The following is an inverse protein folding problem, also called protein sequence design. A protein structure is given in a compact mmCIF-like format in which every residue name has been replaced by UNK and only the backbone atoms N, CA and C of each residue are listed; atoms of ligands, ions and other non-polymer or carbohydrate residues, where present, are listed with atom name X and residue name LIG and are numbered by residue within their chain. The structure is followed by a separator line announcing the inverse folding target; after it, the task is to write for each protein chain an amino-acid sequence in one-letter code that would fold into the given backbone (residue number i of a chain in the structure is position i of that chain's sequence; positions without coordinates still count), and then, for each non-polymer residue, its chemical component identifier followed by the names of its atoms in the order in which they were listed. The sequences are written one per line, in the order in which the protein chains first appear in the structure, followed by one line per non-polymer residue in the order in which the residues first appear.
data_IF_305057486704
#
_entry.id   IF_305057486704
#
_cell.length_a   1.000
_cell.length_b   1.000
_cell.length_c   1.000
_cell.angle_alpha   90.00
_cell.angle_beta   90.00
_cell.angle_gamma   90.00
#
_symmetry.space_group_name_H-M   'P 1'
#
loop_
_entity.id
_entity.type
_entity.pdbx_description
1 polymer ?
#
# COMPACT_ATOMS: atom_id res chain seq x y z
N UNK A 1 28.57 -24.57 9.11
CA UNK A 1 28.28 -23.15 8.53
C UNK A 1 28.78 -22.12 8.78
N UNK A 2 29.30 -21.26 7.74
CA UNK A 2 30.74 -20.65 7.86
C UNK A 2 30.26 -19.01 8.44
N UNK A 3 30.87 -18.25 8.61
CA UNK A 3 30.56 -16.62 9.01
C UNK A 3 29.56 -16.06 8.36
N UNK A 4 29.81 -16.72 7.39
CA UNK A 4 29.17 -15.93 6.27
C UNK A 4 27.52 -15.92 5.83
N UNK A 5 27.79 -17.59 6.22
CA UNK A 5 26.26 -18.03 5.83
C UNK A 5 25.14 -17.47 7.40
N UNK A 6 26.05 -17.54 8.37
CA UNK A 6 25.43 -17.07 9.83
C UNK A 6 24.95 -15.53 9.11
N UNK A 7 25.82 -14.44 8.21
CA UNK A 7 25.91 -13.45 8.57
C UNK A 7 24.30 -13.44 7.26
N UNK A 8 24.40 -13.95 6.16
CA UNK A 8 23.27 -14.41 5.47
C UNK A 8 22.06 -14.54 5.67
N UNK A 9 22.06 -15.78 6.71
CA UNK A 9 20.53 -16.06 7.52
C UNK A 9 20.18 -14.89 8.22
N UNK A 10 21.00 -14.02 9.09
CA UNK A 10 20.44 -13.22 9.81
C UNK A 10 19.95 -12.10 9.15
N UNK A 11 20.29 -11.59 7.60
CA UNK A 11 20.00 -10.55 7.01
C UNK A 11 18.69 -11.04 6.12
N UNK A 12 18.63 -12.35 5.84
CA UNK A 12 17.45 -13.06 5.11
C UNK A 12 16.13 -13.05 6.37
N UNK A 13 16.55 -12.80 8.09
CA UNK A 13 15.26 -12.96 8.81
C UNK A 13 15.20 -11.61 8.43
N UNK A 14 16.01 -10.87 9.11
CA UNK A 14 15.61 -8.97 8.72
C UNK A 14 14.54 -8.91 7.46
N UNK A 15 15.02 -9.39 6.03
CA UNK A 15 14.35 -8.89 5.29
C UNK A 15 13.42 -9.55 4.79
N UNK A 16 12.87 -10.91 5.34
CA UNK A 16 11.82 -11.29 5.61
C UNK A 16 10.81 -11.06 6.71
N UNK A 17 11.04 -9.80 7.33
CA UNK A 17 9.94 -9.24 8.31
C UNK A 17 9.63 -7.81 7.13
N UNK A 18 9.06 -7.64 6.53
CA UNK A 18 7.82 -6.76 6.13
C UNK A 18 7.50 -6.27 7.11
N UNK A 19 7.98 -4.89 7.70
CA UNK A 19 7.36 -4.52 8.72
C UNK A 19 6.31 -2.99 8.24
N UNK A 20 5.08 -3.09 8.43
CA UNK A 20 3.96 -2.48 8.21
C UNK A 20 3.55 -1.66 9.21
N UNK A 21 3.93 -1.97 10.41
CA UNK A 21 3.20 -1.11 11.82
C UNK A 21 3.56 0.46 11.81
N UNK A 22 4.60 0.99 11.08
CA UNK A 22 4.52 2.51 10.77
C UNK A 22 3.88 2.89 9.52
N UNK A 23 3.15 2.19 8.82
CA UNK A 23 2.19 2.43 7.31
C UNK A 23 0.96 2.27 8.45
N UNK A 24 0.28 1.58 9.34
CA UNK A 24 -0.49 1.57 10.46
C UNK A 24 -0.71 2.17 11.34
N UNK A 25 0.54 3.11 11.86
CA UNK A 25 0.44 4.00 12.60
C UNK A 25 0.03 5.11 11.50
N UNK A 26 0.79 5.19 10.85
CA UNK A 26 0.26 6.61 9.83
C UNK A 26 -1.51 6.88 9.53
N UNK A 27 -1.74 5.19 9.33
CA UNK A 27 -3.12 5.41 8.84
C UNK A 27 -4.17 5.64 9.88
N UNK A 28 -3.39 5.14 11.41
CA UNK A 28 -4.39 5.55 12.08
C UNK A 28 -4.32 6.65 12.81
N UNK A 29 -3.03 7.73 12.30
CA UNK A 29 -3.38 9.08 12.84
C UNK A 29 -4.22 9.87 11.51
N UNK A 30 -4.41 9.47 10.20
CA UNK A 30 -4.96 9.94 9.43
C UNK A 30 -6.83 9.71 9.58
N UNK A 31 -6.97 8.24 10.19
CA UNK A 31 -8.08 8.51 10.95
C UNK A 31 -8.95 9.14 11.88
N UNK A 32 -7.94 9.49 13.23
CA UNK A 32 -7.71 10.00 14.17
C UNK A 32 -8.51 11.31 13.55
N UNK A 33 -7.92 11.99 12.73
CA UNK A 33 -7.60 13.17 12.28
C UNK A 33 -9.21 13.80 11.98
N UNK A 34 -9.81 12.74 10.81
CA UNK A 34 -10.74 12.79 9.90
C UNK A 34 -12.08 12.54 11.55
N UNK A 35 -11.88 11.33 12.10
CA UNK A 35 -12.47 11.39 13.22
C UNK A 35 -12.91 12.55 14.32
N UNK A 36 -11.76 13.01 14.20
CA UNK A 36 -11.57 14.53 15.26
C UNK A 36 -12.81 15.85 14.96
N UNK A 37 -12.26 15.96 13.01
CA UNK A 37 -12.76 16.98 12.66
C UNK A 37 -14.62 16.50 12.65
N UNK A 38 -15.11 15.62 12.31
CA UNK A 38 -16.22 15.23 11.94
C UNK A 38 -16.76 15.08 13.65
N UNK A 39 -16.24 15.10 14.46
CA UNK A 39 -17.00 15.19 15.72
C UNK A 39 -16.92 16.74 16.05
N UNK A 40 -15.99 17.71 15.65
CA UNK A 40 -16.10 18.90 15.56
C UNK A 40 -17.20 19.94 14.45
N UNK A 41 -17.00 19.60 13.66
CA UNK A 41 -18.30 20.04 12.43
C UNK A 41 -19.62 19.07 13.05
N UNK A 42 -20.16 18.05 13.65
CA UNK A 42 -21.18 17.61 14.37
C UNK A 42 -22.12 18.89 15.38
N UNK A 43 -20.86 18.95 16.10
CA UNK A 43 -21.46 19.71 17.31
C UNK A 43 -21.50 21.56 16.41
N UNK A 44 -20.86 22.15 15.61
CA UNK A 44 -21.46 23.15 14.80
C UNK A 44 -22.64 22.80 14.22
N UNK A 45 -22.46 22.34 13.59
CA UNK A 45 -24.11 21.50 13.49
C UNK A 45 -25.07 21.87 14.09
N UNK A 46 -25.17 21.37 15.06
CA UNK A 46 -26.30 21.36 16.65
C UNK A 46 -26.56 22.64 16.58
N UNK A 47 -25.08 23.90 16.49
CA UNK A 47 -25.19 24.67 17.35
C UNK A 47 -25.71 25.78 16.36
N UNK A 48 -25.94 25.36 14.74
CA UNK A 48 -26.04 26.17 13.80
C UNK A 48 -28.07 26.26 13.66
N UNK A 49 -28.20 24.37 14.42
CA UNK A 49 -29.63 24.46 14.05
C UNK A 49 -30.48 24.80 14.93
N UNK A 50 -29.49 25.07 16.14
CA UNK A 50 -30.12 25.42 17.43
C UNK A 50 -30.10 26.80 17.55
N UNK A 51 -29.46 27.64 16.67
CA UNK A 51 -29.68 29.15 16.62
C UNK A 51 -30.27 30.21 16.28
N UNK A 52 -31.18 31.00 16.94
CA UNK A 52 -32.59 31.17 16.88
C UNK A 52 -32.31 32.36 15.86
N UNK A 53 -31.26 33.32 15.80
CA UNK A 53 -31.06 34.06 15.16
C UNK A 53 -30.27 34.04 13.48
N UNK A 54 -30.61 33.10 12.98
CA UNK A 54 -30.29 32.32 12.05
C UNK A 54 -31.69 31.95 10.89
N UNK A 55 -31.49 32.48 10.19
CA UNK A 55 -32.85 31.98 9.33
C UNK A 55 -32.32 30.86 8.37
N UNK A 56 -33.49 30.11 8.10
CA UNK A 56 -33.04 28.66 7.38
C UNK A 56 -32.59 28.70 6.03
N UNK A 57 -32.61 29.81 5.08
CA UNK A 57 -31.75 30.00 4.24
C UNK A 57 -30.11 29.71 4.65
N UNK A 58 -30.10 30.90 5.98
CA UNK A 58 -28.48 31.05 6.70
C UNK A 58 -28.21 29.47 6.78
N UNK A 59 -28.57 28.85 7.89
CA UNK A 59 -28.37 27.78 8.09
C UNK A 59 -28.61 26.49 7.10
N UNK A 60 -28.93 26.74 5.80
CA UNK A 60 -28.65 26.03 4.79
C UNK A 60 -27.16 25.90 4.58
N UNK A 61 -27.03 27.71 3.89
CA UNK A 61 -25.27 27.72 3.49
C UNK A 61 -24.24 27.13 4.26
N UNK A 62 -24.26 27.57 5.71
CA UNK A 62 -24.02 26.78 6.37
C UNK A 62 -23.82 25.52 6.27
N UNK A 63 -25.24 24.68 6.23
CA UNK A 63 -24.51 23.05 6.37
C UNK A 63 -24.11 22.74 5.09
N UNK A 64 -24.48 23.27 3.84
CA UNK A 64 -23.40 22.93 2.33
C UNK A 64 -21.68 23.83 3.11
N UNK A 65 -21.32 24.52 3.25
CA UNK A 65 -20.02 24.21 4.25
C UNK A 65 -19.19 23.68 4.74
N UNK A 66 -20.15 23.06 5.61
CA UNK A 66 -19.76 21.93 6.53
C UNK A 66 -19.92 20.74 5.80
N UNK A 67 -20.78 20.28 5.27
CA UNK A 67 -20.38 18.92 4.32
C UNK A 67 -19.60 19.21 3.41
N UNK A 68 -19.12 19.94 2.77
CA UNK A 68 -17.52 20.40 1.86
C UNK A 68 -16.62 19.93 3.12
N UNK A 69 -16.38 20.69 3.88
CA UNK A 69 -15.22 19.87 5.15
C UNK A 69 -15.45 18.10 5.58
N UNK A 70 -16.65 17.41 5.93
CA UNK A 70 -16.50 16.26 5.81
C UNK A 70 -15.78 15.29 4.61
N UNK A 71 -16.19 16.07 2.90
CA UNK A 71 -15.45 15.44 2.02
C UNK A 71 -14.21 15.63 2.21
N UNK A 72 -13.24 16.99 2.43
CA UNK A 72 -11.77 17.28 2.50
C UNK A 72 -11.21 16.74 3.89
N UNK A 73 -12.16 16.12 4.78
CA UNK A 73 -11.29 15.04 5.74
C UNK A 73 -11.71 13.90 5.30
N UNK A 74 -12.50 13.37 4.94
CA UNK A 74 -12.67 12.00 3.84
C UNK A 74 -11.41 11.94 3.29
N UNK A 75 -11.47 13.10 2.22
CA UNK A 75 -10.38 13.48 1.57
C UNK A 75 -9.02 12.52 1.45
N UNK A 76 -8.49 13.52 3.09
CA UNK A 76 -7.36 13.21 3.47
C UNK A 76 -6.75 11.60 3.85
N UNK A 77 -8.12 10.76 4.27
CA UNK A 77 -8.45 9.59 4.42
C UNK A 77 -7.66 8.78 3.00
N UNK A 78 -8.28 8.83 2.13
CA UNK A 78 -8.61 8.56 0.79
C UNK A 78 -7.26 9.00 0.35
N UNK A 79 -6.09 10.08 0.51
CA UNK A 79 -5.08 10.15 0.38
C UNK A 79 -3.69 9.45 0.92
N UNK A 80 -4.03 9.26 2.54
CA UNK A 80 -3.42 8.22 3.09
C UNK A 80 -3.56 6.87 3.05
N UNK A 81 -4.31 6.22 2.61
CA UNK A 81 -4.55 5.00 1.58
C UNK A 81 -3.70 5.44 0.48
N UNK A 82 -3.79 6.03 -0.57
CA UNK A 82 -3.07 5.90 -2.03
C UNK A 82 -1.62 6.20 -1.65
N UNK A 83 -1.02 6.38 -0.18
CA UNK A 83 0.58 6.25 0.19
C UNK A 83 0.45 5.32 0.88
N UNK A 84 -0.25 4.52 1.33
CA UNK A 84 -0.45 3.31 2.53
C UNK A 84 0.14 2.12 0.98
N UNK A 85 -0.82 2.42 0.40
CA UNK A 85 -0.15 1.24 -1.27
C UNK A 85 1.27 1.73 -1.72
N UNK A 86 1.05 2.59 -2.07
CA UNK A 86 2.49 2.84 -2.74
C UNK A 86 3.59 2.64 -1.88
N UNK A 87 3.29 3.04 -0.39
CA UNK A 87 4.54 2.54 0.54
C UNK A 87 4.69 0.73 0.89
N UNK A 88 3.95 0.04 0.68
CA UNK A 88 3.71 -0.92 0.64
C UNK A 88 4.43 -1.56 -0.35
N UNK A 89 4.16 -1.09 -1.37
CA UNK A 89 4.39 -1.84 -2.75
C UNK A 89 6.17 -1.77 -2.51
N UNK A 90 6.19 -0.31 -2.59
CA UNK A 90 7.78 -0.31 -2.49
C UNK A 90 8.92 -0.75 -1.33
N UNK A 91 8.11 -1.61 -0.36
CA UNK A 91 8.83 -1.89 0.96
C UNK A 91 8.97 -3.44 -0.03
N UNK A 92 8.08 -4.15 -0.34
CA UNK A 92 8.07 -5.33 -1.32
C UNK A 92 9.05 -5.22 -1.89
N UNK A 93 9.48 -3.97 -2.87
CA UNK A 93 10.46 -3.90 -4.29
C UNK A 93 11.77 -4.20 -3.19
N UNK A 94 11.74 -3.06 -1.88
CA UNK A 94 12.97 -3.28 -1.67
C UNK A 94 13.29 -4.93 -0.51
N UNK A 95 12.92 -5.22 0.03
CA UNK A 95 12.66 -6.79 0.95
C UNK A 95 13.29 -7.41 -0.28
N UNK A 96 12.46 -7.70 -1.55
CA UNK A 96 12.84 -8.57 -2.54
C UNK A 96 14.54 -8.42 -3.52
N UNK A 97 14.34 -7.18 -3.31
CA UNK A 97 16.07 -6.97 -3.59
C UNK A 97 16.95 -7.17 -3.00
N UNK A 98 16.53 -6.81 -1.42
CA UNK A 98 17.75 -7.37 -0.36
C UNK A 98 17.74 -8.40 -0.37
N UNK A 99 16.72 -9.37 -0.11
CA UNK A 99 16.70 -10.94 -0.47
C UNK A 99 17.26 -11.70 -1.56
N UNK A 100 17.11 -11.18 -2.45
CA UNK A 100 17.68 -11.80 -3.72
C UNK A 100 19.07 -11.64 -3.82
N UNK A 101 19.53 -10.20 -3.53
CA UNK A 101 21.13 -9.54 -3.91
C UNK A 101 21.84 -10.81 -2.08
N UNK A 102 21.26 -11.20 -0.99
CA UNK A 102 21.85 -11.45 -0.21
C UNK A 102 22.09 -13.31 -0.93
N UNK A 103 21.79 -13.66 -1.45
CA UNK A 103 21.64 -15.38 -2.03
C UNK A 103 22.48 -15.48 -3.37
N UNK A 104 21.66 -14.06 -4.26
CA UNK A 104 23.00 -14.35 -6.00
C UNK A 104 23.56 -13.30 -6.27
N UNK A 105 24.89 -12.75 -5.74
CA UNK A 105 25.73 -11.92 -5.49
C UNK A 105 25.75 -11.16 -7.18
N UNK A 106 25.86 -12.05 -7.99
CA UNK A 106 26.27 -11.77 -9.71
C UNK A 106 24.76 -11.18 -10.56
N UNK A 107 23.75 -10.76 -9.62
CA UNK A 107 22.59 -10.43 -10.15
C UNK A 107 22.62 -8.83 -10.69
N UNK A 108 21.94 -8.41 -11.86
CA UNK A 108 22.34 -7.05 -12.17
C UNK A 108 21.06 -6.00 -11.54
N UNK A 109 21.71 -5.63 -10.64
CA UNK A 109 21.49 -4.71 -9.87
C UNK A 109 20.66 -3.42 -10.05
N UNK A 110 20.91 -3.27 -11.06
CA UNK A 110 20.29 -2.17 -11.71
C UNK A 110 18.84 -2.68 -12.35
N UNK A 111 18.47 -4.02 -12.76
CA UNK A 111 17.63 -5.00 -13.24
C UNK A 111 16.45 -5.13 -11.87
N UNK A 112 17.04 -5.63 -10.68
CA UNK A 112 15.90 -5.91 -9.65
C UNK A 112 14.34 -4.92 -9.26
N UNK A 113 14.73 -4.36 -9.69
CA UNK A 113 13.06 -3.43 -9.96
C UNK A 113 12.44 -3.76 -11.24
N UNK A 114 12.97 -4.34 -12.16
CA UNK A 114 12.20 -4.40 -13.66
C UNK A 114 11.52 -6.01 -13.14
N UNK A 115 10.02 -6.00 -12.98
CA UNK A 115 9.43 -7.47 -12.68
C UNK A 115 9.76 -8.52 -13.76
N UNK A 116 10.05 -8.08 -14.77
CA UNK A 116 10.07 -8.87 -16.24
C UNK A 116 11.12 -9.72 -16.31
N UNK A 117 12.51 -9.18 -15.62
CA UNK A 117 13.80 -9.57 -15.37
C UNK A 117 13.94 -10.57 -13.87
N UNK A 118 12.75 -10.15 -12.69
CA UNK A 118 12.48 -10.96 -11.45
C UNK A 118 11.80 -12.21 -12.12
N UNK A 119 10.61 -11.78 -12.64
CA UNK A 119 9.84 -13.17 -13.36
C UNK A 119 10.49 -14.42 -14.46
N UNK A 120 12.02 -13.92 -15.51
CA UNK A 120 12.52 -14.50 -15.81
C UNK A 120 13.58 -15.23 -15.77
N UNK A 121 14.54 -14.19 -14.69
CA UNK A 121 15.93 -14.48 -14.41
C UNK A 121 16.46 -14.92 -12.79
N UNK A 122 15.26 -14.51 -12.07
CA UNK A 122 15.30 -14.29 -10.54
C UNK A 122 14.37 -15.63 -10.31
N UNK A 123 13.20 -15.22 -10.06
CA UNK A 123 12.04 -16.33 -9.67
C UNK A 123 12.21 -17.89 -10.09
N UNK A 124 12.78 -18.39 -11.14
CA UNK A 124 13.47 -19.67 -11.63
C UNK A 124 14.04 -20.19 -10.65
N UNK A 125 14.86 -18.96 -9.87
CA UNK A 125 16.43 -19.84 -9.16
C UNK A 125 15.38 -20.32 -7.97
N UNK A 126 14.28 -19.58 -7.55
CA UNK A 126 13.60 -19.91 -6.43
C UNK A 126 12.20 -20.65 -6.53
N UNK A 127 11.96 -21.53 -7.49
CA UNK A 127 10.94 -22.19 -7.96
C UNK A 127 9.79 -21.90 -7.21
N UNK A 128 9.94 -22.59 -5.86
CA UNK A 128 8.80 -22.44 -4.58
C UNK A 128 8.16 -20.79 -4.57
N UNK A 129 8.89 -20.03 -5.39
CA UNK A 129 8.35 -18.69 -5.30
C UNK A 129 7.62 -18.11 -6.19
N UNK A 130 6.40 -18.01 -6.44
CA UNK A 130 5.43 -17.58 -7.50
C UNK A 130 4.79 -16.50 -6.99
N UNK A 131 4.92 -15.33 -8.05
CA UNK A 131 4.33 -14.13 -8.01
C UNK A 131 2.86 -14.20 -8.06
N UNK A 132 1.71 -14.13 -6.82
CA UNK A 132 1.03 -14.13 -6.84
C UNK A 132 -0.51 -13.45 -7.56
N UNK A 133 -1.35 -13.33 -8.08
CA UNK A 133 -2.09 -12.24 -8.72
C UNK A 133 -2.56 -11.01 -7.73
N UNK A 134 -2.12 -11.05 -6.29
CA UNK A 134 -2.54 -9.95 -5.82
C UNK A 134 -1.41 -9.09 -5.55
N UNK A 135 0.03 -9.63 -5.80
CA UNK A 135 1.24 -8.58 -5.91
C UNK A 135 0.95 -8.16 -7.07
N UNK A 136 0.70 -8.69 -8.27
CA UNK A 136 0.74 -7.98 -9.39
C UNK A 136 -0.36 -7.09 -9.42
N UNK A 137 -1.76 -6.98 -9.10
CA UNK A 137 -2.92 -6.12 -8.67
C UNK A 137 -1.91 -5.26 -7.88
N UNK A 138 -1.37 -5.30 -6.93
CA UNK A 138 -0.78 -4.13 -5.87
C UNK A 138 0.14 -3.05 -6.58
N UNK A 139 1.06 -4.08 -7.77
CA UNK A 139 2.02 -2.98 -8.42
C UNK A 139 1.03 -2.01 -9.46
N UNK A 140 0.22 -2.98 -10.61
CA UNK A 140 -0.44 -2.10 -11.28
C UNK A 140 -1.40 -0.67 -10.33
N UNK A 141 -2.13 -1.08 -9.25
CA UNK A 141 -2.58 0.04 -8.25
C UNK A 141 -1.53 1.14 -8.25
N UNK A 142 -0.39 0.61 -7.49
CA UNK A 142 0.73 1.62 -7.35
C UNK A 142 1.50 2.25 -8.64
N UNK A 143 1.24 1.48 -9.80
CA UNK A 143 1.47 2.76 -10.72
C UNK A 143 0.65 3.65 -11.26
N UNK A 144 -0.95 3.03 -11.35
CA UNK A 144 -1.96 3.81 -11.12
C UNK A 144 -1.67 5.41 -10.44
N UNK A 145 -2.04 5.03 -9.12
CA UNK A 145 -1.35 6.29 -8.32
C UNK A 145 -0.09 7.02 -8.31
N UNK A 146 0.91 6.30 -9.26
CA UNK A 146 2.09 7.42 -9.17
C UNK A 146 1.59 7.72 -10.47
N UNK A 147 1.37 7.77 -11.65
CA UNK A 147 1.49 7.93 -13.52
C UNK A 147 0.27 7.96 -13.72
N UNK A 148 -0.92 8.00 -13.37
CA UNK A 148 -2.00 8.15 -13.89
C UNK A 148 -3.17 8.92 -13.42
N UNK A 149 -2.59 9.93 -12.60
CA UNK A 149 -3.44 10.96 -11.27
C UNK A 149 -4.75 9.52 -10.94
N UNK A 150 -4.43 8.68 -10.54
CA UNK A 150 -5.17 7.68 -9.29
C UNK A 150 -6.29 7.44 -10.18
N UNK A 151 -5.66 7.30 -11.72
CA UNK A 151 -7.14 6.23 -12.45
C UNK A 151 -6.36 4.92 -12.95
N UNK A 152 -7.54 3.94 -13.19
CA UNK A 152 -7.50 2.69 -13.77
C UNK A 152 -6.70 2.88 -14.94
N UNK A 153 -5.59 2.10 -14.84
CA UNK A 153 -4.59 2.29 -16.39
C UNK A 153 -5.13 0.79 -17.24
N UNK A 154 -5.17 0.96 -18.47
CA UNK A 154 -4.68 -0.31 -19.27
C UNK A 154 -4.41 -1.70 -19.12
N UNK A 155 -3.80 -1.24 -18.13
CA UNK A 155 -2.88 -2.88 -17.81
C UNK A 155 -3.47 -3.42 -16.55
N UNK A 156 -4.60 -2.02 -15.34
CA UNK A 156 -4.79 -2.48 -14.16
C UNK A 156 -6.34 -3.23 -14.75
N UNK A 157 -7.03 -2.56 -15.62
CA UNK A 157 -8.49 -2.52 -16.40
C UNK A 157 -8.66 -4.14 -16.76
N UNK A 158 -7.27 -5.06 -16.81
CA UNK A 158 -7.76 -6.53 -17.35
C UNK A 158 -7.95 -7.39 -16.16
N UNK A 159 -7.70 -6.72 -15.09
CA UNK A 159 -8.17 -7.59 -13.37
C UNK A 159 -9.70 -7.28 -13.35
N UNK A 160 -10.30 -8.31 -13.04
CA UNK A 160 -11.66 -7.78 -12.72
C UNK A 160 -11.79 -7.12 -11.52
N UNK A 161 -12.89 -6.72 -11.93
CA UNK A 161 -13.32 -5.49 -11.05
C UNK A 161 -13.00 -3.87 -10.97
N UNK A 162 -11.51 -3.47 -12.36
CA UNK A 162 -11.67 -2.70 -12.54
C UNK A 162 -11.60 -1.98 -14.51
N UNK A 163 -12.44 -0.69 -14.49
CA UNK A 163 -12.76 -0.46 -15.67
C UNK A 163 -11.54 0.88 -15.90
N UNK A 164 -11.44 0.86 -17.21
CA UNK A 164 -10.15 1.74 -17.66
C UNK A 164 -10.90 3.31 -17.63
N UNK A 165 -9.57 4.10 -16.96
CA UNK A 165 -10.19 5.74 -17.08
C UNK A 165 -10.80 5.60 -15.62
N UNK A 166 -11.63 4.83 -14.85
CA UNK A 166 -12.20 5.31 -14.04
C UNK A 166 -11.52 5.68 -12.45
N UNK A 167 -11.76 6.35 -11.45
CA UNK A 167 -10.45 6.80 -10.67
C UNK A 167 -10.69 5.74 -9.68
N UNK A 168 -9.61 5.31 -9.14
CA UNK A 168 -9.65 4.42 -7.85
C UNK A 168 -10.50 4.97 -6.91
N UNK A 169 -11.17 4.10 -6.47
CA UNK A 169 -11.70 4.05 -5.19
C UNK A 169 -11.79 2.80 -3.99
N UNK A 170 -11.97 2.77 -2.70
CA UNK A 170 -11.65 2.11 -1.90
C UNK A 170 -10.80 1.46 -1.58
N UNK A 171 -9.73 2.36 -1.69
CA UNK A 171 -8.41 2.09 -1.30
C UNK A 171 -8.13 1.84 -0.06
N UNK A 172 -8.68 1.69 0.85
CA UNK A 172 -8.98 1.30 2.53
C UNK A 172 -8.99 -0.32 2.23
N UNK A 173 -10.03 -0.58 1.44
CA UNK A 173 -10.76 -2.22 1.42
C UNK A 173 -9.15 -2.75 0.33
N UNK A 174 -8.49 -2.37 -0.48
CA UNK A 174 -7.94 -2.61 -1.51
C UNK A 174 -6.49 -2.86 -0.76
N UNK A 175 -5.76 -2.09 -0.17
CA UNK A 175 -4.88 -2.30 1.34
C UNK A 175 -5.11 -3.37 2.44
N UNK A 176 -6.19 -3.23 3.16
CA UNK A 176 -6.32 -4.32 3.83
C UNK A 176 -6.44 -5.73 3.42
N UNK A 177 -6.74 -6.15 2.13
CA UNK A 177 -6.90 -7.41 1.35
C UNK A 177 -5.75 -7.26 1.58
N UNK A 178 -4.59 -6.87 0.07
CA UNK A 178 -3.50 -6.54 -0.40
C UNK A 178 -2.33 -7.15 0.48
N UNK A 179 -2.27 -6.68 1.92
CA UNK A 179 -1.25 -6.60 2.73
C UNK A 179 -0.84 -7.78 2.99
N UNK A 180 -1.54 -9.03 3.85
CA UNK A 180 -1.57 -10.43 3.98
C UNK A 180 -0.61 -10.52 2.80
N UNK A 181 -1.19 -11.05 1.57
CA UNK A 181 -0.55 -11.61 0.55
C UNK A 181 0.92 -11.03 0.03
N UNK A 182 1.09 -9.36 0.30
CA UNK A 182 2.46 -8.63 0.10
C UNK A 182 3.73 -9.39 1.62
N UNK A 183 3.07 -9.40 2.75
CA UNK A 183 3.47 -10.41 3.92
C UNK A 183 4.07 -11.63 4.03
N UNK A 184 2.76 -12.36 2.98
CA UNK A 184 3.32 -13.39 3.24
C UNK A 184 3.96 -14.09 1.96
N UNK A 185 4.50 -13.30 0.87
CA UNK A 185 4.93 -13.08 -0.21
C UNK A 185 6.41 -13.10 0.09
N UNK A 186 7.03 -12.33 0.90
CA UNK A 186 8.33 -11.95 1.10
C UNK A 186 8.68 -12.64 2.13
N UNK A 187 8.13 -13.20 3.11
CA UNK A 187 8.26 -14.41 4.10
C UNK A 187 8.54 -15.85 3.60
N UNK A 188 7.87 -16.06 2.44
CA UNK A 188 7.99 -17.25 1.66
C UNK A 188 9.22 -17.09 0.60
N UNK A 189 9.58 -15.94 0.10
CA UNK A 189 10.60 -15.31 -0.86
C UNK A 189 11.90 -15.37 0.26
N UNK A 190 12.13 -15.04 1.66
CA UNK A 190 12.86 -14.75 2.91
C UNK A 190 13.60 -16.48 3.00
N UNK A 191 12.64 -17.84 2.85
CA UNK A 191 12.57 -19.03 3.71
C UNK A 191 13.38 -19.91 2.19
N UNK A 192 12.69 -19.51 1.10
CA UNK A 192 13.35 -20.00 -0.14
C UNK A 192 14.99 -19.76 0.12
N UNK A 193 15.13 -18.54 0.04
CA UNK A 193 16.54 -17.82 0.29
C UNK A 193 17.25 -18.77 1.15
N UNK A 194 16.70 -18.84 2.31
CA UNK A 194 17.46 -19.09 3.64
C UNK A 194 17.21 -20.82 3.16
N UNK A 195 16.78 -21.40 2.92
CA UNK A 195 17.05 -23.00 2.17
C UNK A 195 17.98 -23.20 1.21
N UNK A 196 17.74 -22.16 0.33
CA UNK A 196 19.07 -21.95 -1.04
C UNK A 196 20.80 -22.16 -0.16
N UNK A 197 20.88 -20.64 0.96
CA UNK A 197 21.64 -20.87 1.43
C UNK A 197 22.23 -21.94 2.28
N UNK A 198 21.61 -22.69 3.29
CA UNK A 198 22.06 -23.92 3.91
C UNK A 198 22.08 -25.43 3.24
N UNK A 199 21.79 -25.06 1.72
CA UNK A 199 21.68 -26.09 1.05
C UNK A 199 23.51 -26.25 0.93
#
# INVERSE_FOLDING_TARGET
MNMTERVKLWLLKYAGELRVDDIDTYLGMARNFEKAKNDEMDITLKEIADDPSLTEEEKDEYRWHIEGMYDDAGGAVDIAYSMAIVTLYSRVEVARKKIVKCVFSDLKEKKLSDMRYINSDVLPLLPEVAETSSLTELRLINNSIKHTDSKVSKELSRLSGYVEGDLLRALNNTYTRLLPDAVHYISKLSDAAKKHVGS
#
